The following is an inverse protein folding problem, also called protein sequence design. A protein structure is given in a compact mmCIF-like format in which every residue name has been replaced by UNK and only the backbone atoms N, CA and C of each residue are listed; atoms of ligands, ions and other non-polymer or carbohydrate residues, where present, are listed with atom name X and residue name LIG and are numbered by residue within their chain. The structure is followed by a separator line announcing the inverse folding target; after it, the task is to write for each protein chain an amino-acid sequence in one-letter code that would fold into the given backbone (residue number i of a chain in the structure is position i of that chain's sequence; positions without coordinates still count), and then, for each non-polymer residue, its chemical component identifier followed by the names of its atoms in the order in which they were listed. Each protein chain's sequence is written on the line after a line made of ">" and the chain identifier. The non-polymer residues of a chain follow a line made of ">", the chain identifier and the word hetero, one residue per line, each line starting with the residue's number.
data_IF_198091370332
#
_entry.id   IF_198091370332
#
_cell.length_a   1.000
_cell.length_b   1.000
_cell.length_c   1.000
_cell.angle_alpha   90.00
_cell.angle_beta   90.00
_cell.angle_gamma   90.00
#
_symmetry.space_group_name_H-M   'P 1'
#
loop_
_entity.id
_entity.type
_entity.pdbx_description
1 polymer ?
#
# COMPACT_ATOMS: atom_id res chain seq x y z
N UNK A 1 -28.98 -13.04 40.37
CA UNK A 1 -28.28 -11.60 39.73
C UNK A 1 -27.40 -11.97 38.70
N UNK A 2 -28.48 -11.82 37.37
CA UNK A 2 -28.17 -11.64 35.98
C UNK A 2 -27.17 -10.54 35.17
N UNK A 3 -25.96 -11.29 35.36
CA UNK A 3 -25.05 -10.55 34.18
C UNK A 3 -25.47 -10.67 32.72
N UNK A 4 -26.35 -9.40 32.41
CA UNK A 4 -26.39 -8.90 31.25
C UNK A 4 -25.29 -8.75 30.53
N UNK A 5 -25.01 -9.60 29.29
CA UNK A 5 -23.89 -9.30 28.63
C UNK A 5 -24.30 -8.59 27.18
N UNK A 6 -24.37 -7.00 27.22
CA UNK A 6 -24.53 -6.48 26.18
C UNK A 6 -23.73 -6.90 25.01
N UNK A 7 -23.87 -7.15 23.92
CA UNK A 7 -22.75 -7.43 22.90
C UNK A 7 -22.14 -5.74 22.49
N UNK A 8 -21.36 -5.40 22.71
CA UNK A 8 -20.68 -4.09 22.11
C UNK A 8 -20.33 -4.15 20.79
N UNK A 9 -22.08 -3.46 19.90
CA UNK A 9 -21.92 -2.80 18.48
C UNK A 9 -20.65 -1.89 18.45
N UNK A 10 -19.95 -1.46 17.28
CA UNK A 10 -19.30 -0.25 17.23
C UNK A 10 -20.44 0.57 16.28
N UNK A 11 -20.21 1.72 17.31
CA UNK A 11 -21.39 2.80 16.71
C UNK A 11 -20.40 3.45 15.46
N UNK A 12 -20.52 3.55 14.48
CA UNK A 12 -20.09 4.32 13.32
C UNK A 12 -21.18 5.44 13.73
N UNK A 13 -19.68 6.10 13.71
CA UNK A 13 -20.30 7.61 14.05
C UNK A 13 -19.95 8.45 12.76
N UNK A 14 -21.33 8.90 12.06
CA UNK A 14 -21.67 9.58 11.02
C UNK A 14 -20.94 11.06 11.77
N UNK A 15 -19.92 12.00 11.42
CA UNK A 15 -20.25 13.53 11.56
C UNK A 15 -21.32 13.81 11.46
N UNK A 16 -22.11 15.02 11.79
CA UNK A 16 -23.03 15.38 11.54
C UNK A 16 -22.12 16.96 10.25
N UNK A 17 -21.82 17.24 9.20
CA UNK A 17 -21.56 17.95 8.34
C UNK A 17 -22.74 19.28 8.32
N UNK A 18 -22.13 20.47 8.80
CA UNK A 18 -23.56 20.90 9.21
C UNK A 18 -24.51 21.64 8.22
N UNK A 19 -25.72 21.52 8.35
CA UNK A 19 -26.26 23.05 7.52
C UNK A 19 -26.17 24.31 7.71
N UNK A 20 -25.54 25.52 7.07
CA UNK A 20 -26.02 26.19 7.22
C UNK A 20 -26.61 27.37 6.00
N UNK A 21 -27.57 27.52 6.24
CA UNK A 21 -28.92 28.23 5.61
C UNK A 21 -29.00 28.89 3.89
N UNK A 22 -30.57 28.24 3.77
CA UNK A 22 -31.30 29.40 3.22
C UNK A 22 -31.93 29.52 1.78
N UNK A 23 -32.77 28.95 1.32
CA UNK A 23 -34.25 29.25 0.37
C UNK A 23 -33.84 28.62 -0.77
N UNK A 24 -35.12 28.84 -2.05
CA UNK A 24 -36.32 27.81 -1.70
C UNK A 24 -36.43 26.65 -3.00
N UNK A 25 -37.38 26.04 -2.43
CA UNK A 25 -37.66 25.00 -3.78
C UNK A 25 -36.78 24.47 -4.84
N UNK A 26 -36.29 23.75 -4.61
CA UNK A 26 -36.07 22.42 -5.75
C UNK A 26 -37.00 21.41 -5.77
N UNK A 27 -38.15 21.07 -6.25
CA UNK A 27 -39.14 20.11 -6.35
C UNK A 27 -37.99 18.73 -6.60
N UNK A 28 -38.05 17.64 -6.14
CA UNK A 28 -37.63 16.47 -6.16
C UNK A 28 -38.51 15.93 -6.72
N UNK A 29 -38.85 15.65 -8.12
CA UNK A 29 -39.74 14.35 -8.22
C UNK A 29 -39.15 13.48 -8.28
N UNK A 30 -39.78 12.59 -7.48
CA UNK A 30 -39.82 11.42 -6.81
C UNK A 30 -39.54 10.11 -8.25
N UNK A 31 -38.95 9.29 -8.28
CA UNK A 31 -39.11 8.28 -9.95
C UNK A 31 -38.98 8.80 -10.54
N UNK A 32 -37.79 8.62 -11.21
CA UNK A 32 -37.02 8.31 -12.66
C UNK A 32 -36.29 6.79 -12.76
N UNK A 33 -36.62 5.97 -13.57
CA UNK A 33 -36.07 5.09 -13.96
C UNK A 33 -34.72 5.33 -14.05
N UNK A 34 -33.44 5.04 -13.22
CA UNK A 34 -32.45 5.72 -13.67
C UNK A 34 -32.42 4.70 -15.29
N UNK A 35 -31.90 5.02 -16.14
CA UNK A 35 -31.73 4.33 -17.30
C UNK A 35 -30.45 3.35 -17.03
N UNK A 36 -29.97 2.25 -17.38
CA UNK A 36 -29.23 1.54 -16.76
C UNK A 36 -27.38 2.46 -16.81
N UNK A 37 -27.46 3.04 -18.36
CA UNK A 37 -26.14 3.82 -18.84
C UNK A 37 -26.00 4.50 -17.15
N UNK A 38 -26.78 5.43 -16.74
CA UNK A 38 -26.54 6.18 -15.59
C UNK A 38 -26.39 5.38 -14.41
N UNK A 39 -26.37 4.24 -14.28
CA UNK A 39 -25.72 3.09 -13.12
C UNK A 39 -24.65 3.07 -13.50
N UNK A 40 -24.63 2.49 -14.46
CA UNK A 40 -23.03 2.33 -14.96
C UNK A 40 -22.63 3.25 -14.78
N UNK A 41 -22.48 4.34 -15.43
CA UNK A 41 -21.88 6.13 -15.26
C UNK A 41 -21.44 6.01 -13.64
N UNK A 42 -22.12 6.17 -12.75
CA UNK A 42 -22.32 6.04 -11.53
C UNK A 42 -21.39 5.07 -10.44
N UNK A 43 -21.71 3.87 -11.09
CA UNK A 43 -20.41 2.61 -11.00
C UNK A 43 -19.08 3.03 -11.69
N UNK A 44 -18.64 3.43 -12.12
CA UNK A 44 -17.51 3.67 -13.11
C UNK A 44 -16.81 4.68 -12.07
N UNK A 45 -18.13 6.29 -11.74
CA UNK A 45 -16.76 7.25 -11.10
C UNK A 45 -16.78 6.48 -9.36
N UNK A 46 -17.64 5.62 -8.96
CA UNK A 46 -17.44 5.48 -7.95
C UNK A 46 -15.94 4.47 -7.83
N UNK A 47 -16.02 4.29 -8.94
CA UNK A 47 -14.78 3.05 -8.91
C UNK A 47 -13.59 3.84 -9.53
N UNK A 48 -13.38 4.83 -9.87
CA UNK A 48 -12.60 5.51 -10.10
C UNK A 48 -12.50 6.29 -8.74
N UNK A 49 -13.01 6.73 -7.93
CA UNK A 49 -12.71 7.26 -7.33
C UNK A 49 -12.22 6.28 -5.97
N UNK A 50 -12.40 5.21 -5.83
CA UNK A 50 -11.96 4.14 -4.83
C UNK A 50 -10.56 3.78 -5.54
N UNK A 51 -10.38 3.97 -6.72
CA UNK A 51 -8.87 3.74 -7.15
C UNK A 51 -8.02 4.73 -6.65
N UNK A 52 -8.55 6.16 -6.87
CA UNK A 52 -7.51 7.33 -6.34
C UNK A 52 -7.14 7.00 -4.70
N UNK A 53 -8.80 7.08 -4.19
CA UNK A 53 -8.44 6.54 -2.31
C UNK A 53 -7.32 5.45 -2.04
N UNK A 54 -7.59 4.04 -2.61
CA UNK A 54 -6.55 3.17 -2.76
C UNK A 54 -4.89 3.85 -2.73
N UNK A 55 -4.66 4.32 -3.88
CA UNK A 55 -3.65 4.70 -4.11
C UNK A 55 -2.87 5.63 -2.47
N UNK A 56 -3.67 6.98 -3.05
CA UNK A 56 -3.01 7.37 -1.44
C UNK A 56 -2.99 6.97 0.02
N UNK A 57 -4.10 5.67 0.05
CA UNK A 57 -3.19 4.73 1.15
C UNK A 57 -2.61 4.11 0.93
N UNK A 58 -1.92 3.37 -0.31
CA UNK A 58 -0.78 2.20 -0.25
C UNK A 58 0.31 3.38 0.21
N UNK A 59 0.17 4.34 -0.70
CA UNK A 59 1.91 5.33 -0.69
C UNK A 59 1.65 5.89 0.53
N UNK A 60 0.63 6.10 2.09
CA UNK A 60 0.72 6.72 2.95
C UNK A 60 1.33 5.11 4.09
N UNK A 61 1.07 4.20 3.37
CA UNK A 61 1.17 2.98 4.41
C UNK A 61 2.53 2.86 3.82
N UNK A 62 2.93 2.99 3.04
CA UNK A 62 4.63 2.65 2.22
C UNK A 62 5.68 3.73 3.33
N UNK A 63 4.97 5.02 3.19
CA UNK A 63 5.70 6.24 4.16
C UNK A 63 5.97 5.70 5.53
N UNK A 64 4.93 5.18 5.92
CA UNK A 64 4.74 5.06 7.42
C UNK A 64 5.99 3.93 7.26
N UNK A 65 5.82 2.57 6.80
CA UNK A 65 6.47 1.45 6.73
C UNK A 65 8.01 1.51 6.51
N UNK A 66 8.26 2.39 6.01
CA UNK A 66 10.01 3.34 5.87
C UNK A 66 10.07 4.15 7.25
N UNK A 67 9.26 4.82 7.65
CA UNK A 67 10.05 5.86 8.89
C UNK A 67 10.25 4.35 10.42
N UNK A 68 9.17 3.77 10.21
CA UNK A 68 9.07 2.96 11.18
C UNK A 68 10.39 1.55 11.06
N UNK A 69 10.80 1.41 9.72
CA UNK A 69 11.76 0.50 9.46
C UNK A 69 13.40 1.53 8.67
N UNK A 70 13.88 1.65 9.74
CA UNK A 70 14.90 3.01 8.80
C UNK A 70 16.01 1.98 8.35
N UNK A 71 16.47 2.37 7.28
CA UNK A 71 17.12 1.64 6.47
C UNK A 71 18.58 1.69 6.89
N UNK A 72 19.04 1.18 7.63
CA UNK A 72 20.86 0.93 8.37
C UNK A 72 21.88 0.91 7.07
N UNK A 73 22.75 2.28 7.15
CA UNK A 73 23.80 1.93 5.93
C UNK A 73 24.89 1.93 7.12
N UNK A 74 25.66 0.83 7.42
CA UNK A 74 26.94 0.88 8.18
C UNK A 74 27.84 1.00 7.07
N UNK A 75 28.29 2.60 7.60
CA UNK A 75 29.58 2.68 6.94
C UNK A 75 30.73 1.62 7.47
N UNK A 76 31.26 1.07 6.35
CA UNK A 76 32.77 0.34 6.49
C UNK A 76 33.42 1.48 6.80
N UNK A 77 33.57 1.65 8.18
CA UNK A 77 34.52 2.00 8.98
C UNK A 77 36.13 1.41 8.75
N UNK A 78 37.50 2.32 8.03
CA UNK A 78 37.92 1.84 7.34
C UNK A 78 38.86 1.33 8.17
N UNK A 79 39.67 -0.11 7.84
CA UNK A 79 40.25 -0.55 9.03
C UNK A 79 41.30 -0.17 9.32
N UNK A 80 41.52 0.49 10.99
CA UNK A 80 42.30 1.12 11.69
C UNK A 80 43.89 1.06 10.95
N UNK A 81 44.72 1.93 10.34
CA UNK A 81 45.56 2.09 10.43
C UNK A 81 46.75 1.20 10.90
N UNK A 82 47.40 -0.04 10.53
CA UNK A 82 48.57 -0.78 10.97
C UNK A 82 49.11 -0.04 11.76
N UNK A 83 49.26 -0.31 13.26
CA UNK A 83 49.76 0.23 14.27
C UNK A 83 51.32 -0.07 13.81
N UNK A 84 52.03 1.14 13.93
CA UNK A 84 53.53 1.11 13.24
C UNK A 84 54.30 -0.02 14.40
N UNK A 85 55.36 -0.94 13.43
CA UNK A 85 56.11 -1.33 14.52
C UNK A 85 57.79 0.07 14.04
N UNK A 86 58.48 0.34 15.29
CA UNK A 86 59.49 1.30 15.74
C UNK A 86 60.79 0.73 14.27
N UNK A 87 60.91 2.25 14.42
CA UNK A 87 62.59 2.14 13.87
C UNK A 87 63.28 0.98 13.02
N UNK A 88 63.99 1.56 12.20
CA UNK A 88 64.88 1.69 11.93
C UNK A 88 65.69 2.00 10.69
N UNK A 89 66.59 2.86 10.48
CA UNK A 89 67.57 3.46 8.54
C UNK A 89 67.96 3.15 8.20
N UNK A 90 68.02 2.97 6.48
CA UNK A 90 68.92 2.92 6.15
C UNK A 90 68.24 2.66 4.28
N UNK A 91 69.51 3.65 3.35
CA UNK A 91 68.72 4.23 1.89
C UNK A 91 68.77 3.67 0.92
N UNK A 92 68.42 4.20 -0.28
CA UNK A 92 68.70 4.03 -1.50
C UNK A 92 68.49 2.64 -2.49
N UNK A 93 67.96 2.62 -3.95
CA UNK A 93 67.70 3.08 -4.44
C UNK A 93 66.43 2.67 -5.63
N UNK A 94 66.17 4.08 -6.09
CA UNK A 94 65.53 3.93 -7.81
C UNK A 94 64.55 2.90 -8.16
N UNK A 95 63.06 3.34 -8.90
CA UNK A 95 63.34 3.31 -10.12
C UNK A 95 61.37 3.86 -9.87
N UNK A 96 61.42 5.29 -10.85
CA UNK A 96 60.30 5.60 -11.52
C UNK A 96 59.34 5.61 -11.11
N UNK A 97 58.76 6.96 -10.34
CA UNK A 97 57.59 8.38 -10.92
C UNK A 97 58.09 9.42 -10.61
N UNK A 98 58.94 10.34 -11.20
CA UNK A 98 59.14 11.86 -11.37
C UNK A 98 57.75 12.24 -11.46
N UNK A 99 57.54 13.17 -10.93
CA UNK A 99 56.57 14.36 -10.85
C UNK A 99 55.88 14.89 -11.68
N UNK A 100 54.46 15.37 -11.22
CA UNK A 100 53.85 15.77 -12.22
C UNK A 100 52.29 16.15 -11.21
N UNK A 101 52.47 17.79 -10.65
CA UNK A 101 51.50 18.23 -10.51
C UNK A 101 50.78 17.92 -9.18
N UNK A 102 51.55 18.09 -8.13
CA UNK A 102 51.24 17.76 -6.16
C UNK A 102 49.59 18.54 -6.49
N UNK A 103 48.98 19.88 -7.08
CA UNK A 103 48.10 19.81 -7.11
C UNK A 103 46.81 19.13 -7.55
N UNK A 104 47.04 17.96 -8.26
CA UNK A 104 46.16 17.21 -8.97
C UNK A 104 45.79 16.08 -8.09
N UNK A 105 46.83 16.00 -6.92
CA UNK A 105 46.61 14.62 -6.32
C UNK A 105 45.16 15.08 -4.86
N UNK A 106 45.17 16.17 -4.69
CA UNK A 106 43.96 16.65 -4.14
C UNK A 106 42.51 16.43 -4.82
N UNK A 107 42.86 16.73 -6.22
CA UNK A 107 41.31 16.54 -7.20
C UNK A 107 41.06 15.48 -7.39
N UNK A 108 42.07 14.02 -7.50
CA UNK A 108 42.24 13.07 -7.68
C UNK A 108 41.46 12.24 -6.39
N UNK A 109 41.88 13.02 -5.37
CA UNK A 109 41.33 11.85 -4.09
C UNK A 109 39.68 12.76 -3.82
N UNK A 110 39.40 13.80 -4.41
CA UNK A 110 38.18 14.35 -4.08
C UNK A 110 37.25 13.88 -5.14
N UNK A 111 37.75 13.48 -6.60
CA UNK A 111 37.58 12.64 -7.79
C UNK A 111 36.85 11.39 -6.92
N UNK A 112 37.68 10.57 -6.28
CA UNK A 112 37.56 9.82 -5.37
C UNK A 112 36.60 9.50 -4.84
N UNK A 113 36.24 10.41 -3.59
CA UNK A 113 35.46 10.35 -2.33
C UNK A 113 34.00 11.05 -3.33
N UNK A 114 34.03 11.35 -3.99
CA UNK A 114 32.82 12.00 -4.55
C UNK A 114 32.71 10.32 -5.43
N UNK A 115 32.86 9.47 -5.92
CA UNK A 115 32.68 8.79 -6.39
C UNK A 115 31.55 8.01 -5.51
N UNK A 116 33.12 7.53 -4.53
CA UNK A 116 32.65 6.97 -3.23
C UNK A 116 31.42 7.18 -2.67
N UNK A 117 31.09 8.72 -2.47
CA UNK A 117 29.96 8.89 -1.87
C UNK A 117 28.64 8.61 -2.79
N UNK A 118 28.61 8.91 -4.51
CA UNK A 118 27.62 8.61 -4.95
C UNK A 118 27.45 6.96 -5.19
N UNK A 119 28.61 6.43 -4.74
CA UNK A 119 28.39 5.09 -4.74
C UNK A 119 27.15 4.43 -3.36
N UNK A 120 27.63 5.23 -2.31
CA UNK A 120 26.97 5.16 -1.37
C UNK A 120 25.42 5.74 -1.77
N UNK A 121 24.80 6.36 -2.16
CA UNK A 121 23.90 7.29 -2.33
C UNK A 121 22.86 5.97 -2.78
N UNK A 122 23.33 5.96 -4.25
CA UNK A 122 23.19 4.69 -5.00
C UNK A 122 22.69 3.54 -4.27
N UNK A 123 23.90 3.05 -3.44
CA UNK A 123 22.99 1.68 -2.63
C UNK A 123 21.91 2.15 -1.57
N UNK A 124 21.83 3.21 -1.03
CA UNK A 124 20.79 3.46 -0.02
C UNK A 124 19.41 3.45 -0.56
N UNK A 125 19.86 4.63 -1.90
CA UNK A 125 18.56 4.78 -3.03
C UNK A 125 17.86 2.90 -3.44
N UNK A 126 18.63 2.41 -3.67
CA UNK A 126 18.31 0.69 -3.78
C UNK A 126 17.59 0.30 -2.78
N UNK A 127 18.40 0.14 -1.54
CA UNK A 127 17.73 -0.48 -0.63
C UNK A 127 16.30 0.76 -0.36
N UNK A 128 16.20 1.62 -0.71
CA UNK A 128 15.19 2.31 -0.14
C UNK A 128 13.71 1.59 -0.83
N UNK A 129 14.45 1.68 -2.32
CA UNK A 129 13.58 1.18 -3.41
C UNK A 129 13.11 0.20 -3.32
N UNK A 130 13.67 -1.23 -2.76
CA UNK A 130 13.54 -2.36 -2.52
C UNK A 130 12.54 -2.74 -1.19
N UNK A 131 13.07 -2.17 -0.57
CA UNK A 131 11.95 -1.89 0.96
C UNK A 131 10.48 -1.23 0.92
N UNK A 132 10.31 -0.36 -0.44
CA UNK A 132 9.17 0.22 -0.81
C UNK A 132 8.21 -0.78 -1.38
N UNK A 133 8.81 -1.35 -2.42
CA UNK A 133 8.55 -2.27 -3.38
C UNK A 133 8.11 -3.80 -2.04
N UNK A 134 8.52 -4.02 -1.21
CA UNK A 134 8.31 -4.76 -0.35
C UNK A 134 7.16 -4.66 0.90
N UNK A 135 6.78 -3.19 1.05
CA UNK A 135 6.03 -2.59 1.64
C UNK A 135 4.91 -2.38 0.91
N UNK A 136 4.75 -1.95 -0.66
CA UNK A 136 3.60 -2.23 -1.10
C UNK A 136 2.91 -3.39 -1.85
N UNK A 137 4.02 -4.78 -2.42
CA UNK A 137 3.03 -5.93 -1.94
C UNK A 137 2.49 -6.29 -0.82
N UNK A 138 3.32 -5.96 0.85
CA UNK A 138 2.74 -6.35 1.57
C UNK A 138 1.14 -5.69 2.12
N UNK A 139 1.10 -4.16 1.64
CA UNK A 139 -0.02 -3.67 1.60
C UNK A 139 -1.12 -4.57 0.27
N UNK A 140 -0.95 -4.53 -0.53
CA UNK A 140 -1.84 -5.27 -1.64
C UNK A 140 -2.21 -7.04 -1.45
N UNK A 141 -1.22 -7.10 -0.85
CA UNK A 141 -1.64 -9.00 -0.33
C UNK A 141 -2.61 -8.79 0.33
N UNK A 142 -2.47 -8.18 2.06
CA UNK A 142 -3.02 -7.52 2.66
C UNK A 142 -4.89 -7.35 2.32
N UNK A 143 -4.90 -6.15 1.12
CA UNK A 143 -6.11 -5.60 1.02
C UNK A 143 -6.48 -6.88 -0.09
N UNK A 144 -6.33 -7.70 -0.78
CA UNK A 144 -6.43 -8.90 -1.31
C UNK A 144 -7.21 -9.65 -0.45
N UNK A 145 -6.09 -10.07 0.72
CA UNK A 145 -6.93 -10.89 2.00
C UNK A 145 -8.13 -10.78 2.84
N UNK A 146 -8.20 -9.27 2.91
CA UNK A 146 -9.74 -8.47 3.32
C UNK A 146 -10.71 -8.94 2.44
N UNK A 147 -10.64 -8.43 0.99
CA UNK A 147 -11.56 -8.15 0.06
C UNK A 147 -11.90 -9.63 -0.03
N UNK A 148 -11.03 -10.83 0.02
CA UNK A 148 -11.73 -12.52 -0.14
C UNK A 148 -12.45 -12.83 1.35
N UNK A 149 -12.11 -12.37 2.44
CA UNK A 149 -12.84 -12.13 3.87
C UNK A 149 -14.25 -11.55 3.55
N UNK A 150 -13.96 -10.28 3.29
CA UNK A 150 -15.60 -9.77 2.81
C UNK A 150 -16.22 -10.39 2.04
N UNK A 151 -15.87 -11.09 0.99
CA UNK A 151 -16.82 -12.15 -0.42
C UNK A 151 -17.36 -13.03 0.62
N UNK A 152 -16.51 -14.04 1.19
CA UNK A 152 -17.08 -14.83 1.61
C UNK A 152 -17.82 -14.48 2.79
N UNK A 153 -17.82 -13.34 3.62
CA UNK A 153 -19.06 -12.66 4.44
C UNK A 153 -20.21 -12.61 3.51
N UNK A 154 -19.67 -11.70 2.57
CA UNK A 154 -21.66 -11.54 1.67
C UNK A 154 -21.91 -12.39 1.34
N UNK A 155 -21.72 -13.87 1.03
CA UNK A 155 -22.07 -15.36 0.44
C UNK A 155 -22.44 -15.62 1.35
N UNK A 156 -21.96 -15.65 2.74
CA UNK A 156 -22.65 -16.54 3.60
C UNK A 156 -24.19 -15.56 4.06
N UNK A 157 -24.28 -14.17 3.79
CA UNK A 157 -25.34 -13.25 4.21
C UNK A 157 -26.50 -13.42 3.09
N UNK A 158 -25.72 -13.73 1.92
CA UNK A 158 -26.70 -14.49 0.15
C UNK A 158 -27.44 -15.74 0.82
N UNK A 159 -26.56 -16.74 1.57
CA UNK A 159 -27.44 -18.29 1.56
C UNK A 159 -28.02 -18.18 3.05
N UNK A 160 -27.70 -17.35 3.88
CA UNK A 160 -28.81 -17.13 5.11
C UNK A 160 -29.79 -16.29 4.61
N UNK A 161 -30.09 -15.13 3.18
CA UNK A 161 -31.59 -14.34 3.00
C UNK A 161 -32.28 -15.72 2.41
N UNK A 162 -31.31 -16.24 1.25
CA UNK A 162 -32.14 -17.65 0.45
C UNK A 162 -32.48 -18.85 1.40
N UNK A 163 -32.22 -18.71 2.47
CA UNK A 163 -32.70 -19.89 3.42
C UNK A 163 -34.27 -18.90 4.07
N UNK A 164 -34.13 -17.89 4.60
CA UNK A 164 -35.15 -17.10 5.26
C UNK A 164 -36.35 -17.12 4.40
N UNK A 165 -36.05 -16.56 2.94
CA UNK A 165 -36.91 -16.71 1.37
C UNK A 165 -37.90 -18.24 1.45
N UNK A 166 -36.88 -19.21 1.48
CA UNK A 166 -37.71 -20.63 1.67
C UNK A 166 -38.45 -20.86 2.40
N UNK A 167 -38.07 -20.82 3.87
CA UNK A 167 -38.79 -20.96 5.29
C UNK A 167 -40.31 -19.73 5.26
N UNK A 168 -39.86 -18.73 4.68
CA UNK A 168 -41.15 -18.14 4.20
C UNK A 168 -42.25 -18.55 3.05
N UNK A 169 -41.77 -20.42 2.47
CA UNK A 169 -42.60 -20.71 1.45
C UNK A 169 -42.22 -20.25 0.10
N UNK A 170 -41.43 -19.37 -0.39
CA UNK A 170 -40.91 -19.17 -1.32
C UNK A 170 -39.78 -20.60 -2.09
N UNK A 171 -40.04 -21.33 -3.16
CA UNK A 171 -39.40 -22.66 -3.82
C UNK A 171 -38.47 -22.33 -4.13
N UNK A 172 -37.48 -23.37 -4.37
CA UNK A 172 -35.93 -23.28 -4.83
C UNK A 172 -36.16 -22.79 -5.99
N UNK A 173 -36.99 -23.19 -6.57
CA UNK A 173 -36.92 -23.65 -8.27
C UNK A 173 -36.75 -21.51 -8.53
N UNK A 174 -37.96 -20.57 -7.93
CA UNK A 174 -37.89 -19.59 -8.16
C UNK A 174 -36.44 -18.73 -7.72
N UNK A 175 -35.77 -19.30 -7.25
CA UNK A 175 -34.04 -18.73 -6.60
C UNK A 175 -33.41 -19.29 -7.48
N UNK A 176 -33.48 -20.55 -7.84
CA UNK A 176 -32.72 -20.86 -9.19
C UNK A 176 -32.97 -20.16 -10.49
N UNK A 177 -33.86 -19.65 -10.76
CA UNK A 177 -34.35 -18.82 -11.58
C UNK A 177 -33.53 -17.29 -11.77
N UNK A 178 -33.72 -17.08 -10.65
CA UNK A 178 -32.91 -15.55 -10.46
C UNK A 178 -32.04 -15.72 -10.28
N UNK A 179 -31.37 -16.39 -10.15
CA UNK A 179 -29.40 -16.81 -10.34
C UNK A 179 -29.09 -16.73 -11.46
N UNK A 180 -29.91 -17.36 -12.13
CA UNK A 180 -29.64 -17.46 -14.09
C UNK A 180 -30.08 -16.42 -14.62
N UNK A 181 -31.18 -16.09 -14.56
CA UNK A 181 -31.34 -14.26 -14.69
C UNK A 181 -29.86 -13.12 -14.61
N UNK A 182 -29.33 -13.74 -13.53
CA UNK A 182 -28.68 -12.52 -12.90
C UNK A 182 -27.04 -13.14 -13.17
N UNK A 183 -27.08 -14.06 -14.03
CA UNK A 183 -25.91 -14.51 -14.48
C UNK A 183 -25.14 -15.34 -13.01
N UNK A 184 -25.50 -15.63 -11.98
CA UNK A 184 -24.48 -16.21 -10.96
C UNK A 184 -24.86 -17.48 -10.78
N UNK A 185 -25.34 -18.46 -11.39
CA UNK A 185 -25.18 -19.91 -12.02
C UNK A 185 -23.67 -20.51 -12.47
N UNK A 186 -22.67 -19.78 -12.73
CA UNK A 186 -21.13 -20.24 -13.26
C UNK A 186 -20.05 -20.53 -12.45
N UNK A 187 -20.28 -20.50 -10.80
CA UNK A 187 -19.07 -20.21 -9.86
C UNK A 187 -18.98 -21.81 -9.02
N UNK A 188 -20.09 -23.02 -9.55
CA UNK A 188 -20.25 -23.76 -8.33
C UNK A 188 -19.21 -25.44 -9.29
N UNK A 189 -18.36 -24.98 -10.16
CA UNK A 189 -17.90 -25.94 -10.36
C UNK A 189 -16.40 -25.67 -10.81
N UNK A 190 -15.31 -25.95 -9.89
CA UNK A 190 -14.29 -26.02 -9.92
C UNK A 190 -13.22 -26.47 -8.68
#
# INVERSE_FOLDING_TARGET
>A
MERSHHLYLPKLSYAPMGHVYGAPYSEHPTTGHSKPEQIEEMVAQQLHHLKMHYADEEQRYVDQMILENPIVVERRVAPPPPAQPASDPSPSTSSGHRGGVARSSADSKDAQRQRAESCRKSRYNNKIKKARLRFRHKFVSGQLQKSAEMLDTMRSVIAQAERQLVERGLPRSVLEQMRRSHGLDVAMQQ
#
